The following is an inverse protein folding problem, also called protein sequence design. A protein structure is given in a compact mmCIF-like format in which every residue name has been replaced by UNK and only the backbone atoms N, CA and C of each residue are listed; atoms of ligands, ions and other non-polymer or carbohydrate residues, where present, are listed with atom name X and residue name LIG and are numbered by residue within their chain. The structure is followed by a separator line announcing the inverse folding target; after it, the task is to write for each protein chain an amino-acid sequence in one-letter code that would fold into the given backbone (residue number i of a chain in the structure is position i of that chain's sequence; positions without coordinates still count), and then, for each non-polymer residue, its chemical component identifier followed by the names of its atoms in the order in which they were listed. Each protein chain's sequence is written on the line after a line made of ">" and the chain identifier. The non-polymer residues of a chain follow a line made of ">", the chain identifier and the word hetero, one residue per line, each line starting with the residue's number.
data_IF_074412919908
#
_entry.id   IF_074412919908
#
_cell.length_a   1.000
_cell.length_b   1.000
_cell.length_c   1.000
_cell.angle_alpha   90.00
_cell.angle_beta   90.00
_cell.angle_gamma   90.00
#
_symmetry.space_group_name_H-M   'P 1'
#
loop_
_entity.id
_entity.type
_entity.pdbx_description
1 polymer ?
#
# COMPACT_ATOMS: atom_id res chain seq x y z
N UNK A 1 -87.65 31.55 -7.44
CA UNK A 1 -87.19 30.41 -8.44
C UNK A 1 -85.96 31.82 -9.44
N UNK A 2 -84.85 31.09 -9.35
CA UNK A 2 -84.08 31.30 -10.46
C UNK A 2 -83.09 32.73 -10.55
N UNK A 3 -81.72 32.83 -9.35
CA UNK A 3 -80.40 32.92 -9.95
C UNK A 3 -79.74 34.20 -10.30
N UNK A 4 -79.15 34.35 -9.69
CA UNK A 4 -77.82 35.04 -10.29
C UNK A 4 -77.06 35.50 -9.22
N UNK A 5 -75.98 34.62 -8.84
CA UNK A 5 -75.10 35.17 -7.78
C UNK A 5 -73.78 35.36 -8.82
N UNK A 6 -72.77 36.34 -8.36
CA UNK A 6 -71.98 37.05 -8.48
C UNK A 6 -70.42 36.31 -7.42
N UNK A 7 -69.17 36.08 -7.92
CA UNK A 7 -68.66 35.55 -6.83
C UNK A 7 -67.51 36.35 -6.30
N UNK A 8 -67.51 37.07 -5.10
CA UNK A 8 -65.47 37.52 -5.03
C UNK A 8 -65.07 36.42 -3.49
N UNK A 9 -63.92 36.03 -3.61
CA UNK A 9 -62.83 35.32 -2.47
C UNK A 9 -62.02 34.42 -3.30
N UNK A 10 -61.21 34.25 -3.87
CA UNK A 10 -60.01 34.41 -2.61
C UNK A 10 -58.73 34.63 -3.74
N UNK A 11 -57.53 35.95 -3.50
CA UNK A 11 -56.67 36.08 -4.12
C UNK A 11 -55.74 36.08 -3.00
N UNK A 12 -55.34 34.87 -2.47
CA UNK A 12 -53.95 35.07 -1.38
C UNK A 12 -53.60 33.46 -0.80
N UNK A 13 -53.68 32.91 -2.20
CA UNK A 13 -52.62 31.14 -1.79
C UNK A 13 -51.74 30.85 -3.25
N UNK A 14 -50.91 31.96 -3.88
CA UNK A 14 -50.00 31.71 -4.92
C UNK A 14 -48.89 32.24 -4.82
N UNK A 15 -48.42 33.22 -3.80
CA UNK A 15 -47.18 34.07 -3.61
C UNK A 15 -45.96 33.63 -2.44
N UNK A 16 -46.05 32.72 -2.24
CA UNK A 16 -45.42 31.47 -1.12
C UNK A 16 -44.85 30.40 -1.81
N UNK A 17 -45.71 29.88 -3.00
CA UNK A 17 -45.17 28.77 -3.49
C UNK A 17 -44.06 28.42 -4.41
N UNK A 18 -43.43 29.70 -4.94
CA UNK A 18 -42.55 30.11 -5.99
C UNK A 18 -41.28 30.35 -5.70
N UNK A 19 -41.01 30.76 -4.26
CA UNK A 19 -39.76 31.26 -3.44
C UNK A 19 -39.08 30.26 -2.67
N UNK A 20 -40.06 28.81 -2.99
CA UNK A 20 -39.42 27.92 -2.27
C UNK A 20 -38.40 26.86 -3.54
N UNK A 21 -39.14 26.89 -4.77
CA UNK A 21 -38.51 26.34 -5.75
C UNK A 21 -37.64 26.63 -6.39
N UNK A 22 -37.17 28.02 -6.40
CA UNK A 22 -36.35 28.43 -6.52
C UNK A 22 -35.00 28.17 -5.87
N UNK A 23 -34.90 28.57 -4.25
CA UNK A 23 -34.16 27.95 -3.49
C UNK A 23 -33.74 26.22 -3.18
N UNK A 24 -34.88 25.63 -3.75
CA UNK A 24 -34.49 24.14 -4.02
C UNK A 24 -33.70 23.71 -5.26
N UNK A 25 -33.79 24.76 -6.59
CA UNK A 25 -33.11 24.73 -7.61
C UNK A 25 -31.81 24.58 -7.69
N UNK A 26 -31.50 26.00 -6.43
CA UNK A 26 -29.82 26.65 -6.38
C UNK A 26 -29.26 25.79 -5.26
N UNK A 27 -29.77 25.05 -4.80
CA UNK A 27 -29.59 23.76 -3.72
C UNK A 27 -29.14 22.87 -4.25
N UNK A 28 -29.53 22.54 -5.55
CA UNK A 28 -29.23 21.04 -6.33
C UNK A 28 -28.19 21.50 -7.58
N UNK A 29 -27.92 22.89 -7.87
CA UNK A 29 -27.27 23.02 -8.76
C UNK A 29 -25.70 23.25 -8.06
N UNK A 30 -25.69 23.25 -7.11
CA UNK A 30 -24.70 23.61 -6.17
C UNK A 30 -24.02 22.41 -5.98
N UNK A 31 -24.59 21.04 -5.97
CA UNK A 31 -23.80 19.25 -6.06
C UNK A 31 -23.99 19.13 -7.32
N UNK A 32 -24.15 19.19 -8.46
CA UNK A 32 -24.37 19.37 -9.90
C UNK A 32 -22.90 19.34 -10.51
N UNK A 33 -22.80 20.58 -10.11
CA UNK A 33 -21.68 21.23 -11.15
C UNK A 33 -19.99 21.00 -10.24
N UNK A 34 -19.42 19.70 -10.75
CA UNK A 34 -18.18 18.86 -9.92
C UNK A 34 -18.21 17.31 -10.46
N UNK A 35 -19.00 16.81 -10.85
CA UNK A 35 -19.09 15.07 -11.63
C UNK A 35 -19.09 15.46 -13.12
N UNK A 36 -18.28 16.40 -13.89
CA UNK A 36 -17.80 16.21 -15.02
C UNK A 36 -16.53 15.66 -14.71
N UNK A 37 -16.57 14.84 -15.49
CA UNK A 37 -15.02 14.17 -15.60
C UNK A 37 -14.06 13.55 -14.86
N UNK A 38 -14.44 13.17 -14.21
CA UNK A 38 -13.33 12.86 -12.79
C UNK A 38 -12.62 11.06 -13.22
N UNK A 39 -11.63 10.97 -13.25
CA UNK A 39 -10.92 9.91 -13.16
C UNK A 39 -11.27 8.78 -12.45
N UNK A 40 -11.59 7.80 -13.51
CA UNK A 40 -12.30 6.03 -12.56
C UNK A 40 -11.42 5.41 -12.57
N UNK A 41 -11.25 4.30 -12.05
CA UNK A 41 -10.35 3.19 -11.90
C UNK A 41 -11.42 1.48 -12.12
N UNK A 42 -11.41 1.29 -12.90
CA UNK A 42 -12.42 -0.13 -12.24
C UNK A 42 -11.39 -1.52 -13.10
N UNK A 43 -11.37 -2.03 -12.06
CA UNK A 43 -10.62 -3.74 -12.04
C UNK A 43 -10.98 -4.39 -13.34
N UNK A 44 -10.05 -4.99 -14.30
CA UNK A 44 -10.57 -5.95 -15.24
C UNK A 44 -10.66 -7.54 -15.02
N UNK A 45 -11.68 -7.96 -14.51
CA UNK A 45 -11.52 -9.48 -14.07
C UNK A 45 -10.60 -10.30 -14.94
N UNK A 46 -10.13 -10.88 -14.43
CA UNK A 46 -9.12 -11.90 -14.91
C UNK A 46 -7.56 -11.33 -15.49
N UNK A 47 -7.51 -10.42 -14.86
CA UNK A 47 -6.36 -9.59 -15.75
C UNK A 47 -5.27 -9.76 -14.27
N UNK A 48 -5.39 -9.94 -13.23
CA UNK A 48 -4.05 -10.63 -12.60
C UNK A 48 -3.57 -12.29 -12.88
N UNK A 49 -2.37 -11.71 -13.31
CA UNK A 49 -1.41 -12.80 -13.74
C UNK A 49 0.03 -12.96 -12.87
N UNK A 50 0.32 -13.92 -12.36
CA UNK A 50 2.23 -14.12 -11.98
C UNK A 50 2.88 -14.21 -13.31
N UNK A 51 3.64 -13.24 -13.32
CA UNK A 51 4.64 -13.30 -14.15
C UNK A 51 5.98 -13.95 -13.87
N UNK A 52 6.69 -13.98 -12.90
CA UNK A 52 7.20 -14.87 -12.57
C UNK A 52 7.40 -14.70 -11.18
N UNK A 53 8.69 -16.29 -10.57
CA UNK A 53 8.72 -16.31 -8.98
C UNK A 53 10.28 -15.59 -8.88
N UNK A 54 10.12 -14.30 -7.92
CA UNK A 54 11.81 -13.68 -7.24
C UNK A 54 12.06 -14.45 -6.84
N UNK A 55 11.82 -15.13 -5.38
CA UNK A 55 12.62 -15.56 -4.88
C UNK A 55 13.15 -17.46 -4.73
N UNK A 56 13.99 -17.48 -4.42
CA UNK A 56 14.83 -19.11 -4.82
C UNK A 56 14.91 -19.68 -6.17
N UNK A 57 15.36 -20.74 -6.58
CA UNK A 57 16.53 -21.22 -7.79
C UNK A 57 15.15 -21.87 -8.43
N UNK A 58 14.26 -22.20 -8.14
CA UNK A 58 12.81 -22.53 -8.93
C UNK A 58 11.81 -22.15 -8.98
N UNK A 59 11.42 -21.98 -10.41
CA UNK A 59 9.10 -21.15 -10.21
C UNK A 59 8.58 -22.60 -10.37
N UNK A 60 7.92 -22.45 -9.30
CA UNK A 60 6.54 -24.10 -9.31
C UNK A 60 5.99 -24.32 -10.01
N UNK A 61 5.43 -22.81 -10.26
CA UNK A 61 4.30 -22.76 -11.27
C UNK A 61 4.99 -23.02 -12.56
N UNK A 62 6.09 -22.34 -13.05
CA UNK A 62 6.24 -22.53 -14.58
C UNK A 62 7.49 -23.80 -14.57
N UNK A 63 7.74 -24.25 -13.60
CA UNK A 63 9.08 -25.66 -13.87
C UNK A 63 10.02 -25.33 -14.30
N UNK A 64 10.69 -24.07 -13.95
CA UNK A 64 11.83 -23.54 -14.48
C UNK A 64 12.75 -22.73 -13.65
N UNK A 65 14.00 -22.31 -13.94
CA UNK A 65 14.54 -21.93 -12.98
C UNK A 65 14.29 -20.68 -12.79
N UNK A 66 14.45 -19.53 -12.18
CA UNK A 66 14.11 -18.07 -11.33
C UNK A 66 14.82 -17.22 -12.17
N UNK A 67 14.74 -16.22 -12.63
CA UNK A 67 15.72 -15.46 -13.95
C UNK A 67 16.90 -15.31 -12.15
N UNK A 68 16.44 -14.94 -10.57
CA UNK A 68 16.95 -14.44 -10.02
C UNK A 68 17.74 -15.31 -9.29
N UNK A 69 18.20 -16.58 -8.58
CA UNK A 69 18.61 -17.86 -8.40
C UNK A 69 19.07 -17.35 -7.05
N UNK A 70 18.17 -17.01 -6.15
CA UNK A 70 18.52 -16.46 -5.05
C UNK A 70 19.17 -17.67 -3.74
N UNK A 71 18.96 -18.55 -4.02
CA UNK A 71 19.67 -19.68 -3.25
C UNK A 71 20.97 -19.97 -3.69
N UNK A 72 21.22 -19.97 -4.91
CA UNK A 72 22.16 -20.49 -5.65
C UNK A 72 23.43 -18.94 -5.40
N UNK A 73 22.81 -17.79 -5.38
CA UNK A 73 23.33 -16.40 -5.43
C UNK A 73 23.73 -15.77 -4.43
N UNK A 74 23.03 -15.81 -3.14
CA UNK A 74 22.59 -15.53 -2.23
C UNK A 74 22.41 -16.16 -0.82
N UNK A 75 22.37 -17.30 -1.31
CA UNK A 75 21.64 -18.59 -0.09
C UNK A 75 20.52 -18.67 0.75
N UNK A 76 19.76 -17.21 -0.04
CA UNK A 76 18.44 -16.76 0.62
C UNK A 76 17.34 -17.83 -0.36
N UNK A 77 16.60 -18.95 0.35
CA UNK A 77 15.68 -20.12 0.04
C UNK A 77 13.88 -19.16 -0.08
N UNK A 78 13.68 -18.29 0.77
CA UNK A 78 12.82 -17.81 0.84
C UNK A 78 12.45 -16.47 1.73
N UNK A 79 11.72 -15.63 1.68
CA UNK A 79 11.55 -14.53 2.22
C UNK A 79 10.39 -13.46 1.50
N UNK A 80 9.93 -12.57 2.31
CA UNK A 80 8.71 -12.05 1.85
C UNK A 80 8.58 -10.64 2.14
N UNK A 81 7.60 -9.94 1.78
CA UNK A 81 7.35 -8.40 1.76
C UNK A 81 7.99 -8.40 0.45
N UNK A 82 9.24 -6.74 0.15
CA UNK A 82 8.97 -6.48 -1.19
C UNK A 82 8.75 -5.22 -1.44
N UNK A 83 8.81 -4.03 -0.06
CA UNK A 83 8.43 -2.81 -0.50
C UNK A 83 9.30 -1.86 -1.37
N UNK A 84 9.05 -1.23 -2.14
CA UNK A 84 10.39 -0.79 -3.29
C UNK A 84 9.80 0.92 -3.19
N UNK A 85 11.06 0.80 -3.96
CA UNK A 85 11.49 2.74 -4.00
C UNK A 85 12.42 3.12 -4.47
N UNK A 86 12.56 4.40 -5.14
CA UNK A 86 13.88 5.02 -5.92
C UNK A 86 14.96 5.36 -4.92
N UNK A 87 16.19 4.94 -5.30
CA UNK A 87 17.30 5.57 -4.56
C UNK A 87 18.24 5.63 -5.72
N UNK A 88 19.18 7.07 -5.70
CA UNK A 88 20.28 7.08 -6.87
C UNK A 88 20.02 6.31 -7.85
N UNK A 89 18.77 6.67 -8.87
CA UNK A 89 18.08 5.80 -10.19
C UNK A 89 18.34 4.09 -10.22
N UNK A 90 18.25 3.29 -8.72
CA UNK A 90 17.93 2.04 -8.28
C UNK A 90 16.52 2.08 -8.11
N UNK A 91 16.08 0.56 -8.31
CA UNK A 91 14.99 0.58 -7.66
C UNK A 91 14.80 -0.47 -6.43
N UNK A 92 14.84 0.42 -4.69
CA UNK A 92 15.30 -0.60 -3.72
C UNK A 92 14.45 -1.11 -3.55
N UNK A 93 14.63 -2.77 -2.94
CA UNK A 93 13.43 -3.45 -2.62
C UNK A 93 13.94 -3.69 -0.96
N UNK A 94 12.52 -3.72 0.21
CA UNK A 94 12.65 -4.18 1.21
C UNK A 94 12.63 -5.12 1.56
N UNK A 95 12.89 -6.53 2.03
CA UNK A 95 12.30 -7.81 2.37
C UNK A 95 12.42 -7.87 3.77
N UNK A 96 11.04 -9.12 4.04
CA UNK A 96 10.99 -9.38 5.46
C UNK A 96 11.65 -10.70 5.73
N UNK A 97 11.30 -11.41 6.31
CA UNK A 97 11.86 -12.53 7.29
C UNK A 97 12.23 -13.36 6.48
N UNK A 98 13.68 -13.42 6.57
CA UNK A 98 14.70 -14.04 5.41
C UNK A 98 14.82 -15.74 6.02
N UNK A 99 14.55 -16.73 5.17
CA UNK A 99 14.64 -18.09 5.00
C UNK A 99 16.47 -18.02 4.17
N UNK A 100 17.57 -17.38 4.68
CA UNK A 100 18.43 -17.63 4.30
C UNK A 100 19.61 -17.89 5.73
N UNK A 101 21.08 -17.65 5.16
CA UNK A 101 22.16 -18.04 6.29
C UNK A 101 22.08 -17.01 7.30
N UNK A 102 21.33 -17.30 8.44
CA UNK A 102 21.37 -16.32 10.13
C UNK A 102 20.35 -15.46 9.93
N UNK A 103 19.32 -15.93 9.28
CA UNK A 103 18.07 -15.33 9.12
C UNK A 103 17.65 -13.49 8.97
N UNK A 104 16.96 -12.82 9.49
CA UNK A 104 17.03 -11.36 9.44
C UNK A 104 16.43 -11.14 8.20
N UNK A 105 15.97 -10.02 7.74
CA UNK A 105 15.44 -8.68 6.83
C UNK A 105 16.77 -8.46 5.74
N UNK A 106 16.11 -9.02 4.59
CA UNK A 106 16.95 -8.50 3.26
C UNK A 106 17.09 -7.52 2.50
N UNK A 107 17.77 -7.07 1.97
CA UNK A 107 17.43 -5.73 1.09
C UNK A 107 17.74 -6.10 -0.34
N UNK A 108 17.66 -5.74 -1.53
CA UNK A 108 18.12 -5.84 -3.16
C UNK A 108 17.97 -4.40 -3.62
N UNK A 109 18.77 -4.38 -4.70
CA UNK A 109 18.17 -2.93 -6.10
C UNK A 109 18.06 -3.98 -7.23
N UNK A 110 17.58 -3.37 -7.84
CA UNK A 110 17.29 -3.63 -9.52
C UNK A 110 17.44 -2.24 -10.26
N UNK A 111 18.23 -2.76 -11.19
CA UNK A 111 18.46 -1.61 -12.83
C UNK A 111 17.32 -2.08 -13.31
N UNK A 112 16.35 -2.81 -13.62
CA UNK A 112 15.09 -3.62 -14.39
C UNK A 112 14.35 -2.05 -15.00
N UNK A 113 14.11 -2.20 -16.18
CA UNK A 113 13.47 -1.03 -16.81
C UNK A 113 11.99 -1.59 -17.43
N UNK A 114 11.65 -2.73 -17.99
CA UNK A 114 11.11 -3.50 -18.23
C UNK A 114 10.61 -4.70 -17.34
N UNK A 115 9.30 -4.91 -16.91
CA UNK A 115 8.94 -5.93 -16.01
C UNK A 115 8.65 -7.05 -16.57
N UNK A 116 7.96 -6.77 -17.96
CA UNK A 116 7.88 -7.94 -18.60
C UNK A 116 8.79 -8.81 -19.11
N UNK A 117 9.88 -8.72 -19.38
CA UNK A 117 10.86 -9.21 -19.32
C UNK A 117 12.05 -10.12 -18.13
N UNK A 118 11.37 -9.74 -17.24
CA UNK A 118 11.98 -10.01 -15.81
C UNK A 118 12.66 -9.46 -14.79
N UNK A 119 12.16 -9.01 -13.73
CA UNK A 119 12.56 -8.08 -12.52
C UNK A 119 14.09 -9.02 -11.77
N UNK A 120 15.20 -8.71 -12.37
CA UNK A 120 16.42 -8.69 -11.88
C UNK A 120 16.44 -8.51 -10.22
N UNK A 121 17.11 -9.25 -9.69
CA UNK A 121 16.89 -8.66 -8.02
C UNK A 121 18.66 -9.35 -7.94
N UNK A 122 19.36 -8.24 -7.67
CA UNK A 122 21.15 -8.09 -6.96
C UNK A 122 21.08 -7.97 -5.37
N UNK A 123 21.06 -8.92 -4.83
CA UNK A 123 21.06 -8.53 -3.07
C UNK A 123 22.25 -7.66 -2.38
N UNK A 124 21.75 -6.41 -1.36
CA UNK A 124 22.74 -6.42 -1.21
C UNK A 124 24.01 -7.35 -0.20
N UNK A 125 24.87 -7.17 -0.29
CA UNK A 125 26.13 -8.04 0.51
C UNK A 125 27.09 -7.24 1.41
N UNK A 126 27.43 -8.50 2.74
CA UNK A 126 28.68 -7.73 3.46
C UNK A 126 29.48 -8.18 2.35
N UNK A 127 31.28 -7.55 3.36
CA UNK A 127 32.45 -8.16 2.65
C UNK A 127 32.77 -9.43 2.97
N UNK A 128 31.88 -10.33 3.15
CA UNK A 128 32.03 -12.14 3.36
C UNK A 128 31.12 -12.64 2.53
N UNK A 129 30.18 -11.88 1.81
CA UNK A 129 29.58 -11.94 0.82
C UNK A 129 28.55 -12.76 0.91
N UNK A 130 27.72 -12.80 2.19
CA UNK A 130 26.61 -12.65 3.14
C UNK A 130 25.80 -11.84 2.54
N UNK A 131 24.21 -11.96 2.35
CA UNK A 131 23.25 -10.49 2.27
C UNK A 131 23.53 -10.03 3.52
N UNK A 132 23.71 -9.11 3.27
CA UNK A 132 23.58 -8.07 3.84
C UNK A 132 22.04 -7.34 4.52
N UNK A 133 22.38 -8.13 6.36
CA UNK A 133 20.20 -7.44 7.42
C UNK A 133 20.63 -6.02 7.30
N UNK A 134 18.98 -6.14 7.35
CA UNK A 134 18.20 -4.71 7.59
C UNK A 134 18.37 -5.10 9.70
N UNK A 135 20.10 -4.53 10.34
CA UNK A 135 19.80 -4.11 11.40
C UNK A 135 20.21 -2.65 12.14
N UNK A 136 19.50 -2.15 12.72
CA UNK A 136 19.85 -0.97 12.73
C UNK A 136 20.03 -1.35 14.73
N UNK A 137 21.33 -0.47 15.03
CA UNK A 137 21.75 -0.52 16.10
C UNK A 137 20.74 -0.09 17.28
N UNK A 138 20.74 -1.64 18.17
CA UNK A 138 20.32 -1.54 19.53
C UNK A 138 18.66 -1.94 19.33
N UNK A 139 18.54 -2.16 18.15
CA UNK A 139 17.28 -2.21 17.43
C UNK A 139 16.92 -3.88 17.73
N UNK A 140 15.64 -4.74 18.15
CA UNK A 140 15.38 -5.31 18.01
C UNK A 140 14.85 -6.03 16.46
N UNK A 141 15.41 -6.83 15.76
CA UNK A 141 14.94 -7.51 14.06
C UNK A 141 14.47 -8.72 14.13
N UNK A 142 13.75 -9.53 15.16
CA UNK A 142 13.37 -10.50 15.15
C UNK A 142 12.13 -10.85 14.62
N UNK A 143 12.11 -12.25 14.39
CA UNK A 143 10.66 -13.18 13.46
C UNK A 143 9.22 -11.72 14.00
N UNK A 144 8.90 -11.38 12.37
CA UNK A 144 7.83 -10.39 12.51
C UNK A 144 8.14 -8.96 12.95
N UNK A 145 9.80 -8.64 13.07
CA UNK A 145 9.97 -7.09 12.89
C UNK A 145 10.53 -6.75 11.82
N UNK A 146 10.25 -5.99 10.84
CA UNK A 146 10.87 -6.08 9.44
C UNK A 146 10.55 -4.55 8.42
N UNK A 147 11.62 -4.49 7.88
CA UNK A 147 10.96 -3.39 7.19
C UNK A 147 9.83 -2.81 6.76
N UNK A 148 9.51 -1.81 6.68
CA UNK A 148 8.00 -1.81 6.29
C UNK A 148 7.80 -1.18 5.22
N UNK A 149 8.63 0.42 4.97
CA UNK A 149 8.83 1.04 4.06
C UNK A 149 9.82 1.71 3.65
N UNK A 150 10.10 2.33 2.68
CA UNK A 150 11.04 3.19 2.64
C UNK A 150 11.26 4.69 1.61
N UNK A 151 12.02 5.33 1.59
CA UNK A 151 12.14 6.23 0.47
C UNK A 151 13.22 7.01 0.71
N UNK A 152 13.68 7.79 -0.38
CA UNK A 152 14.80 8.43 -0.77
C UNK A 152 14.32 9.74 -0.53
N UNK A 153 15.19 10.52 0.38
CA UNK A 153 15.17 12.13 0.48
C UNK A 153 16.23 12.88 0.39
N UNK A 154 16.46 13.87 -0.26
CA UNK A 154 17.92 14.67 -0.75
C UNK A 154 19.07 13.68 -0.47
N UNK A 155 19.09 12.97 -1.24
CA UNK A 155 20.00 12.00 -1.14
C UNK A 155 20.42 10.63 -0.50
N UNK A 156 19.49 10.93 0.50
CA UNK A 156 19.73 9.74 2.45
C UNK A 156 18.61 8.88 1.45
N UNK A 157 19.10 7.45 1.64
CA UNK A 157 18.08 6.81 1.68
C UNK A 157 17.78 5.91 3.49
N UNK A 158 16.44 6.35 3.44
CA UNK A 158 15.15 6.07 4.57
C UNK A 158 14.62 4.68 4.93
N UNK A 159 14.47 4.00 5.25
CA UNK A 159 13.97 2.62 5.71
C UNK A 159 13.00 3.09 7.22
N UNK A 160 12.03 2.55 7.09
CA UNK A 160 10.90 2.62 7.89
C UNK A 160 11.11 1.27 8.41
N UNK A 161 10.77 0.59 9.75
CA UNK A 161 11.33 -0.46 10.55
C UNK A 161 10.04 -0.82 11.69
N UNK A 162 9.54 -2.18 11.55
CA UNK A 162 8.57 -2.21 12.85
C UNK A 162 9.31 -3.45 13.79
N UNK A 163 9.24 -3.03 14.90
CA UNK A 163 10.31 -3.46 16.01
C UNK A 163 9.25 -3.86 17.24
N UNK A 164 10.10 -4.41 18.26
CA UNK A 164 9.19 -4.54 19.53
C UNK A 164 7.59 -5.45 19.73
N UNK A 165 8.36 -6.58 18.48
CA UNK A 165 6.84 -7.16 18.30
C UNK A 165 6.55 -8.48 19.75
N UNK A 166 5.22 -8.66 19.96
CA UNK A 166 4.67 -9.28 20.84
C UNK A 166 3.72 -10.05 20.21
N UNK A 167 3.13 -11.26 20.58
CA UNK A 167 1.65 -12.05 20.25
C UNK A 167 0.64 -11.14 20.12
N UNK A 168 0.11 -11.01 19.19
CA UNK A 168 -0.80 -10.34 18.50
C UNK A 168 -0.71 -8.99 18.55
N UNK A 169 0.67 -8.34 18.12
CA UNK A 169 1.39 -6.94 17.51
C UNK A 169 0.49 -5.82 18.48
N UNK A 170 0.75 -6.13 19.72
CA UNK A 170 0.00 -5.37 20.86
C UNK A 170 0.85 -3.62 20.82
N UNK A 171 2.36 -4.24 21.23
CA UNK A 171 3.49 -3.64 21.05
C UNK A 171 4.18 -3.16 20.32
N UNK A 172 4.11 -3.31 19.27
CA UNK A 172 4.86 -3.35 18.10
C UNK A 172 5.12 -1.47 17.67
N UNK A 173 6.23 -1.02 17.12
CA UNK A 173 6.61 0.35 17.11
C UNK A 173 7.28 0.52 16.19
N UNK A 174 6.69 1.58 15.08
CA UNK A 174 7.59 1.80 13.81
C UNK A 174 8.67 3.14 14.03
N UNK A 175 9.59 2.31 13.32
CA UNK A 175 11.06 3.78 13.80
C UNK A 175 11.64 3.83 12.05
N UNK A 176 11.92 5.35 11.97
CA UNK A 176 12.59 5.83 10.82
C UNK A 176 13.99 5.66 10.96
N UNK A 177 14.61 5.13 10.42
CA UNK A 177 16.37 4.80 10.33
C UNK A 177 16.41 5.31 8.91
N UNK A 178 18.11 5.58 8.96
CA UNK A 178 18.79 5.98 7.67
C UNK A 178 19.77 4.81 7.52
N UNK A 179 19.71 4.18 6.27
CA UNK A 179 20.81 3.51 5.54
C UNK A 179 22.12 4.62 4.95
N UNK A 180 23.56 4.16 5.72
CA UNK A 180 24.73 4.71 4.80
C UNK A 180 25.17 3.52 3.56
N UNK A 181 24.73 3.63 2.50
CA UNK A 181 25.19 2.17 1.40
C UNK A 181 26.77 2.23 1.53
N UNK A 182 27.66 3.66 1.90
CA UNK A 182 29.06 3.29 1.76
C UNK A 182 29.30 2.25 2.80
N UNK A 183 29.01 2.67 3.69
CA UNK A 183 29.34 2.17 5.14
C UNK A 183 28.36 0.80 5.81
N UNK A 184 27.34 0.99 4.97
CA UNK A 184 26.63 -0.64 5.21
C UNK A 184 25.54 -0.52 6.70
N UNK A 185 25.81 0.79 7.15
CA UNK A 185 25.38 1.06 8.51
C UNK A 185 24.22 1.52 8.30
N UNK A 186 22.90 1.70 9.33
CA UNK A 186 21.32 1.92 9.83
C UNK A 186 22.16 2.67 11.20
N UNK A 187 21.55 4.21 10.86
CA UNK A 187 21.29 4.93 11.72
C UNK A 187 19.88 5.63 12.59
N UNK A 188 19.47 4.95 13.59
CA UNK A 188 17.85 5.14 14.40
C UNK A 188 17.99 6.65 14.17
N UNK A 189 16.50 7.43 13.97
CA UNK A 189 16.62 8.51 14.11
C UNK A 189 15.60 8.99 14.85
N UNK A 190 14.26 8.86 14.69
CA UNK A 190 13.24 8.38 16.00
C UNK A 190 11.94 7.60 15.48
N UNK A 191 11.44 7.59 16.58
CA UNK A 191 10.12 7.48 16.79
C UNK A 191 8.95 7.91 15.43
N UNK A 192 8.33 6.70 14.47
CA UNK A 192 6.95 7.48 13.88
C UNK A 192 5.36 7.23 14.95
N UNK A 193 5.57 6.28 15.05
CA UNK A 193 4.52 5.81 16.26
C UNK A 193 4.58 4.33 17.07
N UNK A 194 3.57 4.19 18.12
CA UNK A 194 3.56 3.09 18.97
C UNK A 194 2.67 2.79 19.70
N UNK A 195 2.30 1.01 19.35
CA UNK A 195 1.04 0.63 20.10
C UNK A 195 0.94 0.90 21.51
N UNK A 196 -0.37 0.54 22.50
CA UNK A 196 -1.48 0.82 21.74
C UNK A 196 -2.17 2.14 20.91
N UNK A 197 -1.95 3.26 21.31
CA UNK A 197 -2.31 4.23 20.72
C UNK A 197 -2.49 4.40 19.08
N UNK A 198 -1.02 3.72 18.91
CA UNK A 198 -0.95 4.66 17.48
C UNK A 198 -1.41 3.87 16.25
N UNK A 199 -1.34 4.72 15.18
CA UNK A 199 -1.70 4.39 13.92
C UNK A 199 -1.02 4.16 12.57
N UNK A 200 0.33 4.41 12.77
CA UNK A 200 1.47 4.42 11.65
C UNK A 200 2.38 3.50 11.65
N UNK A 201 1.86 2.49 12.18
CA UNK A 201 2.84 1.41 12.47
C UNK A 201 3.29 0.59 11.56
N UNK A 202 2.53 0.16 10.39
CA UNK A 202 2.49 -0.32 9.03
C UNK A 202 2.55 0.84 7.88
N UNK A 203 3.55 1.08 7.01
CA UNK A 203 3.21 2.80 6.85
C UNK A 203 3.58 2.36 4.94
N UNK A 204 3.05 3.39 5.08
CA UNK A 204 3.79 3.58 3.03
C UNK A 204 4.00 5.39 2.79
N UNK A 205 5.26 5.83 2.35
CA UNK A 205 5.75 6.89 2.52
C UNK A 205 5.97 7.22 0.67
N UNK A 206 5.33 8.39 0.66
CA UNK A 206 5.36 9.02 -0.61
C UNK A 206 6.03 10.73 -1.10
N UNK A 207 7.03 11.35 -1.40
CA UNK A 207 6.85 12.76 -1.78
C UNK A 207 5.56 13.22 -1.77
N UNK A 208 5.50 14.70 -1.78
CA UNK A 208 4.37 15.27 -2.30
C UNK A 208 4.88 15.49 -3.91
N UNK A 209 3.94 14.79 -5.36
CA UNK A 209 4.70 14.69 -6.32
C UNK A 209 4.43 16.13 -7.55
N UNK A 210 3.26 16.89 -6.67
CA UNK A 210 3.11 18.23 -7.03
C UNK A 210 2.24 18.92 -5.91
N UNK A 211 1.96 20.43 -6.09
CA UNK A 211 1.36 20.55 -4.90
C UNK A 211 0.08 20.57 -5.08
N UNK A 212 -0.32 20.23 -3.58
CA UNK A 212 -1.81 19.24 -3.23
C UNK A 212 -2.46 20.39 -2.95
N UNK A 213 -4.12 21.42 -3.25
CA UNK A 213 -4.78 21.69 -2.89
C UNK A 213 -5.22 21.05 -1.01
N UNK A 214 -5.05 21.99 -0.29
CA UNK A 214 -6.09 21.70 0.85
C UNK A 214 -4.82 21.08 1.58
N UNK A 215 -3.51 20.88 1.58
CA UNK A 215 -2.52 20.86 2.37
C UNK A 215 -1.83 22.55 3.26
N UNK A 216 -1.56 21.56 4.03
CA UNK A 216 -1.49 23.36 5.26
C UNK A 216 -0.02 23.97 4.77
N UNK A 217 0.49 24.84 5.30
CA UNK A 217 1.65 25.95 4.65
C UNK A 217 3.29 25.00 5.41
N UNK A 218 3.76 24.80 3.89
CA UNK A 218 5.42 23.94 4.81
C UNK A 218 5.41 23.19 3.55
N UNK A 219 4.75 22.92 2.78
CA UNK A 219 4.97 22.15 0.82
C UNK A 219 6.30 22.57 1.38
N UNK A 220 7.62 21.38 0.00
CA UNK A 220 6.85 20.28 -0.06
C UNK A 220 6.57 19.76 0.94
N UNK A 221 5.72 18.26 1.09
CA UNK A 221 5.53 17.25 2.09
C UNK A 221 6.02 15.91 2.03
N UNK A 222 6.31 14.75 3.00
CA UNK A 222 5.90 13.47 2.88
C UNK A 222 4.59 13.10 3.50
N UNK A 223 3.75 12.36 2.72
CA UNK A 223 3.10 11.63 3.12
C UNK A 223 3.46 10.69 3.39
N UNK A 224 2.70 10.21 4.55
CA UNK A 224 2.78 9.05 5.29
C UNK A 224 1.40 8.56 5.43
N UNK A 225 0.82 7.18 4.95
CA UNK A 225 -0.39 6.28 4.97
C UNK A 225 0.11 5.47 6.10
N UNK A 226 -0.29 4.91 6.82
CA UNK A 226 -0.49 4.43 7.87
C UNK A 226 -1.41 3.82 8.91
N UNK A 227 -1.07 2.21 9.80
CA UNK A 227 -2.18 1.44 10.23
C UNK A 227 -1.28 0.71 11.56
N UNK A 228 -2.67 0.59 12.03
CA UNK A 228 -2.21 0.79 13.76
C UNK A 228 -2.02 -0.76 14.40
N UNK A 229 -2.83 -1.75 14.77
CA UNK A 229 -2.76 -3.22 14.98
C UNK A 229 -2.45 -3.48 13.63
N UNK A 230 -2.26 -4.91 13.32
CA UNK A 230 -2.03 -5.59 12.05
C UNK A 230 -3.34 -6.39 12.12
N UNK A 231 -3.87 -6.29 10.53
CA UNK A 231 -5.45 -7.11 10.62
C UNK A 231 -6.26 -6.31 11.48
N UNK A 232 -6.20 -5.57 12.31
CA UNK A 232 -7.22 -4.61 12.97
C UNK A 232 -7.43 -3.22 13.23
N UNK A 233 -6.89 -2.69 11.86
CA UNK A 233 -7.17 -1.14 11.91
C UNK A 233 -7.34 -0.93 10.54
N UNK A 234 -7.56 0.69 10.71
CA UNK A 234 -8.08 0.94 9.14
C UNK A 234 -7.12 1.99 8.83
N UNK A 235 -6.77 2.53 7.40
CA UNK A 235 -6.04 3.62 7.07
C UNK A 235 -6.17 4.90 7.80
N UNK A 236 -4.84 5.63 7.35
CA UNK A 236 -5.12 6.95 8.28
C UNK A 236 -3.76 7.47 7.60
N UNK A 237 -3.79 8.82 7.41
CA UNK A 237 -3.13 9.94 6.92
C UNK A 237 -2.23 10.73 8.21
N UNK A 238 -0.87 11.10 7.76
CA UNK A 238 -0.06 11.93 8.27
C UNK A 238 0.73 12.68 6.68
N UNK A 239 1.67 13.68 7.37
CA UNK A 239 2.02 14.65 6.74
C UNK A 239 3.75 15.37 7.31
N UNK A 240 4.35 15.29 7.24
CA UNK A 240 6.04 15.75 7.69
C UNK A 240 6.43 16.81 6.82
N UNK A 241 6.46 17.93 6.62
CA UNK A 241 7.16 18.61 6.13
C UNK A 241 8.79 18.15 5.43
N UNK A 242 9.08 18.09 4.25
CA UNK A 242 10.49 17.44 3.77
C UNK A 242 11.72 17.25 3.97
N UNK A 243 12.15 18.29 4.71
CA UNK A 243 13.38 18.48 5.38
C UNK A 243 13.48 18.41 7.17
N UNK A 244 11.64 17.81 7.39
CA UNK A 244 11.94 17.79 8.89
C UNK A 244 11.57 16.39 8.89
N UNK A 245 12.02 15.49 8.24
CA UNK A 245 11.88 14.03 7.88
C UNK A 245 12.03 13.24 9.07
N UNK A 246 13.79 13.79 9.25
CA UNK A 246 14.49 12.68 10.20
C UNK A 246 14.01 13.55 11.74
N UNK A 247 13.56 14.39 12.07
CA UNK A 247 13.62 14.71 13.35
C UNK A 247 11.82 14.80 13.56
N UNK A 248 10.52 15.01 12.77
CA UNK A 248 9.40 14.80 12.85
C UNK A 248 8.94 16.05 12.96
N UNK A 249 9.20 16.84 12.84
CA UNK A 249 9.08 18.27 13.90
C UNK A 249 7.67 19.04 11.98
N UNK A 250 6.81 19.33 13.11
CA UNK A 250 5.65 20.04 11.91
C UNK A 250 5.10 18.72 11.30
N UNK A 251 5.15 17.65 11.89
CA UNK A 251 3.99 16.04 11.55
C UNK A 251 2.83 16.97 11.89
N UNK A 252 1.90 16.65 10.79
CA UNK A 252 0.65 16.78 10.60
C UNK A 252 -0.60 15.33 10.30
N UNK A 253 -1.53 15.25 11.38
CA UNK A 253 -2.75 13.90 10.59
C UNK A 253 -3.36 14.40 10.64
N UNK A 254 -3.84 13.98 9.61
CA UNK A 254 -6.07 14.13 9.00
C UNK A 254 -6.62 14.09 10.04
N UNK A 255 -7.64 14.91 10.41
CA UNK A 255 -8.69 15.15 11.39
C UNK A 255 -9.86 14.99 10.87
N UNK A 256 -9.86 14.51 9.53
CA UNK A 256 -11.80 14.85 9.27
C UNK A 256 -11.41 15.51 8.11
N UNK A 257 -12.90 15.87 7.67
CA UNK A 257 -13.21 16.90 6.37
C UNK A 257 -13.62 17.85 7.37
N UNK A 258 -13.52 19.62 6.85
CA UNK A 258 -14.12 20.90 7.22
C UNK A 258 -15.79 20.84 7.05
N UNK A 259 -15.87 21.33 7.35
CA UNK A 259 -17.96 22.01 6.62
C UNK A 259 -17.40 22.60 5.42
N UNK A 260 -16.34 23.24 4.80
CA UNK A 260 -16.01 23.81 3.44
C UNK A 260 -15.18 22.86 2.66
N UNK A 261 -15.80 21.66 3.18
CA UNK A 261 -14.83 20.67 2.36
C UNK A 261 -13.23 20.05 1.65
N UNK A 262 -13.09 21.49 3.00
CA UNK A 262 -11.04 20.81 3.37
C UNK A 262 -10.98 20.02 4.16
N UNK A 263 -9.51 19.61 4.25
CA UNK A 263 -9.28 18.12 5.25
C UNK A 263 -8.52 19.42 6.36
N UNK A 264 -9.49 19.02 7.45
CA UNK A 264 -8.67 19.40 8.62
C UNK A 264 -7.08 18.70 9.25
N UNK A 265 -5.79 19.55 9.74
CA UNK A 265 -5.13 18.81 10.33
C UNK A 265 -4.69 18.87 11.58
N UNK A 266 -4.45 17.79 12.29
CA UNK A 266 -3.92 17.92 13.67
C UNK A 266 -2.35 18.01 14.05
N UNK A 267 -1.69 18.61 15.07
CA UNK A 267 -0.51 18.20 15.79
C UNK A 267 -0.60 16.83 16.31
N UNK A 268 -1.58 16.11 16.92
CA UNK A 268 -1.59 14.86 17.80
C UNK A 268 -2.33 13.75 16.89
N UNK A 269 -1.51 12.52 16.70
CA UNK A 269 -1.93 10.93 16.26
C UNK A 269 -3.38 10.49 16.81
N UNK A 270 -3.66 10.98 18.14
CA UNK A 270 -4.90 10.42 18.76
C UNK A 270 -5.83 11.01 18.00
N UNK A 271 -5.89 12.16 17.36
CA UNK A 271 -6.52 12.57 16.50
C UNK A 271 -7.42 12.45 15.25
N UNK A 272 -5.90 11.32 14.66
CA UNK A 272 -6.17 10.88 13.35
C UNK A 272 -7.47 10.39 12.72
N UNK A 273 -8.74 10.64 11.90
CA UNK A 273 -9.14 10.01 11.07
C UNK A 273 -9.08 9.07 10.15
N UNK A 274 -9.60 7.79 9.98
CA UNK A 274 -9.37 6.92 9.09
C UNK A 274 -9.67 7.96 7.44
N UNK A 275 -8.74 7.70 6.47
CA UNK A 275 -8.77 8.29 5.38
C UNK A 275 -9.59 6.75 4.35
N UNK A 276 -9.35 5.34 5.01
CA UNK A 276 -9.92 4.43 4.21
C UNK A 276 -10.68 3.23 5.51
N UNK A 277 -11.47 3.41 5.71
CA UNK A 277 -12.20 2.40 6.80
C UNK A 277 -12.76 1.32 6.10
N UNK A 278 -11.76 0.63 6.39
CA UNK A 278 -11.91 -1.24 6.25
C UNK A 278 -10.76 -1.78 7.73
N UNK A 279 -12.04 -2.73 8.22
CA UNK A 279 -10.77 -3.06 9.71
C UNK A 279 -10.04 -4.09 9.94
N UNK A 280 -9.58 -4.66 8.39
CA UNK A 280 -9.09 -5.69 8.80
C UNK A 280 -7.42 -5.57 7.77
N UNK A 281 -7.21 -4.45 7.54
CA UNK A 281 -5.85 -4.08 6.54
C UNK A 281 -4.57 -4.72 6.72
N UNK A 282 -3.81 -5.54 6.50
CA UNK A 282 -2.94 -5.97 6.69
C UNK A 282 -1.77 -5.36 6.10
N UNK A 283 -0.72 -5.81 5.32
CA UNK A 283 0.41 -4.67 4.58
C UNK A 283 -0.52 -4.21 3.23
N UNK A 284 -0.10 -2.76 2.71
CA UNK A 284 -0.31 -2.02 1.90
C UNK A 284 1.03 -1.41 1.02
N UNK A 285 0.55 -0.75 0.58
CA UNK A 285 0.61 0.36 -0.22
C UNK A 285 0.50 1.33 -1.23
N UNK A 286 0.68 2.55 -0.82
CA UNK A 286 -0.30 3.74 -1.69
C UNK A 286 1.10 4.36 -2.43
N UNK A 287 0.64 4.43 -4.01
CA UNK A 287 1.43 4.76 -5.46
C UNK A 287 0.40 5.84 -5.97
N UNK A 288 1.05 6.95 -6.34
CA UNK A 288 0.84 7.87 -7.22
C UNK A 288 0.86 7.30 -8.82
N UNK A 289 -0.19 7.41 -9.61
CA UNK A 289 -0.22 6.94 -11.15
C UNK A 289 -0.20 8.49 -11.68
N UNK A 290 0.73 8.85 -12.02
CA UNK A 290 1.68 10.30 -12.79
C UNK A 290 0.50 10.59 -13.85
N UNK A 291 0.32 9.50 -14.91
CA UNK A 291 -0.72 9.85 -15.95
C UNK A 291 -2.09 9.91 -15.77
N UNK A 292 -3.02 9.63 -14.51
CA UNK A 292 -4.18 10.08 -14.03
C UNK A 292 -3.75 10.86 -12.67
N UNK A 293 -3.12 11.42 -12.47
CA UNK A 293 -3.14 12.03 -10.56
C UNK A 293 -4.29 11.39 -9.83
N UNK A 294 -4.19 10.36 -9.95
CA UNK A 294 -4.60 9.32 -8.81
C UNK A 294 -3.69 8.94 -7.96
N UNK A 295 -4.00 8.84 -6.75
CA UNK A 295 -3.89 7.92 -5.46
C UNK A 295 -4.32 6.50 -5.72
N UNK A 296 -3.47 5.45 -5.59
CA UNK A 296 -3.79 4.16 -5.48
C UNK A 296 -3.32 3.30 -4.67
N UNK A 297 -4.48 2.60 -3.47
CA UNK A 297 -3.41 1.79 -2.52
C UNK A 297 -4.15 0.30 -3.05
N UNK A 298 -2.71 -0.02 -2.44
CA UNK A 298 -3.25 -1.86 -2.71
C UNK A 298 -3.48 -2.34 -1.20
N UNK A 299 -3.48 -3.62 -0.68
CA UNK A 299 -3.68 -3.90 0.28
C UNK A 299 -4.01 -5.12 1.06
N UNK A 300 -3.50 -6.21 1.60
CA UNK A 300 -4.09 -7.81 1.98
C UNK A 300 -5.47 -7.09 3.12
N UNK A 301 -6.35 -7.70 2.90
CA UNK A 301 -7.74 -7.88 4.09
C UNK A 301 -7.66 -9.47 4.27
N UNK A 302 -8.15 -9.77 5.76
CA UNK A 302 -8.93 -10.60 5.83
C UNK A 302 -9.91 -10.59 5.95
N UNK A 303 -11.43 -9.67 5.88
CA UNK A 303 -12.35 -9.78 5.71
C UNK A 303 -13.41 -8.53 5.14
N UNK A 304 -13.29 -8.80 3.47
CA UNK A 304 -13.65 -9.87 2.88
C UNK A 304 -12.16 -10.59 2.79
N UNK A 305 -11.52 -11.53 2.49
CA UNK A 305 -10.21 -12.41 2.35
C UNK A 305 -9.30 -11.98 1.08
N UNK A 306 -8.49 -11.61 1.07
CA UNK A 306 -7.74 -11.07 -0.40
C UNK A 306 -6.85 -10.06 -0.50
N UNK A 307 -6.62 -9.44 -2.04
CA UNK A 307 -5.77 -8.80 -2.41
C UNK A 307 -6.86 -7.44 -2.66
N UNK A 308 -6.72 -6.49 -2.40
CA UNK A 308 -7.81 -5.31 -2.92
C UNK A 308 -7.11 -4.06 -3.69
N UNK A 309 -7.86 -3.27 -3.89
CA UNK A 309 -7.59 -2.07 -4.36
C UNK A 309 -8.70 -1.07 -4.42
N UNK A 310 -7.94 0.48 -3.85
CA UNK A 310 -8.75 1.39 -3.95
C UNK A 310 -8.06 2.82 -4.69
N UNK A 311 -8.63 3.97 -4.71
CA UNK A 311 -7.79 4.65 -5.32
C UNK A 311 -8.81 5.98 -4.95
N UNK A 312 -7.98 7.22 -5.07
CA UNK A 312 -8.45 8.53 -5.00
C UNK A 312 -7.68 9.57 -5.62
N UNK A 313 -8.19 10.95 -5.48
CA UNK A 313 -7.76 12.05 -6.60
C UNK A 313 -7.08 13.02 -5.34
N UNK A 314 -7.29 12.75 -3.80
CA UNK A 314 -6.68 13.36 -3.03
C UNK A 314 -5.97 12.63 -1.99
N UNK A 315 -4.64 12.53 -1.01
CA UNK A 315 -4.17 11.95 -0.31
C UNK A 315 -5.65 11.32 0.50
N UNK A 316 -6.37 12.42 1.03
CA UNK A 316 -7.05 11.58 2.22
C UNK A 316 -8.56 11.63 1.85
N UNK A 317 -8.64 11.30 0.70
CA UNK A 317 -10.33 10.58 -0.16
C UNK A 317 -11.46 12.05 -0.50
N UNK A 318 -12.08 11.69 -0.98
CA UNK A 318 -12.87 10.18 -0.48
C UNK A 318 -12.18 9.03 -1.40
N UNK A 319 -11.62 7.60 -0.40
CA UNK A 319 -10.97 7.00 -1.59
C UNK A 319 -12.57 5.50 -1.68
N UNK A 320 -12.06 5.00 -3.54
CA UNK A 320 -13.22 4.35 -4.14
C UNK A 320 -13.78 3.44 -2.95
N UNK A 321 -14.80 2.61 -3.40
CA UNK A 321 -14.84 1.54 -2.99
C UNK A 321 -13.97 0.36 -3.34
N UNK A 322 -13.81 -0.44 -2.59
CA UNK A 322 -12.64 -1.30 -2.61
C UNK A 322 -13.31 -2.34 -3.74
N UNK A 323 -12.04 -2.84 -4.83
CA UNK A 323 -11.92 -3.80 -6.06
C UNK A 323 -10.93 -4.91 -5.38
N UNK A 324 -11.62 -6.26 -5.57
CA UNK A 324 -11.20 -7.84 -5.38
C UNK A 324 -9.62 -7.50 -6.15
N UNK A 325 -9.00 -7.50 -6.52
CA UNK A 325 -7.71 -7.71 -7.55
C UNK A 325 -7.53 -9.41 -7.50
N UNK A 326 -7.48 -10.13 -6.08
CA UNK A 326 -6.96 -12.03 -6.26
C UNK A 326 -7.43 -12.10 -4.80
N UNK A 327 -8.18 -13.39 -4.69
CA UNK A 327 -8.77 -14.20 -4.01
C UNK A 327 -8.51 -15.25 -3.88
N UNK A 328 -9.11 -16.51 -4.69
CA UNK A 328 -8.75 -17.28 -4.97
C UNK A 328 -7.78 -18.12 -5.74
N UNK A 329 -7.80 -16.99 -6.77
CA UNK A 329 -7.39 -17.63 -8.12
C UNK A 329 -6.03 -17.78 -8.39
N UNK A 330 -5.45 -17.97 -7.10
CA UNK A 330 -3.92 -17.92 -7.23
C UNK A 330 -3.55 -19.40 -6.37
N UNK A 331 -4.86 -20.00 -5.96
CA UNK A 331 -4.44 -21.01 -4.94
C UNK A 331 -4.30 -21.98 -5.96
N UNK A 332 -3.46 -22.95 -5.85
CA UNK A 332 -3.30 -24.26 -6.59
C UNK A 332 -2.59 -24.23 -7.89
N UNK A 333 -2.32 -22.73 -8.19
CA UNK A 333 -1.42 -22.47 -9.40
C UNK A 333 0.13 -22.24 -9.20
N UNK A 334 0.05 -21.00 -7.89
CA UNK A 334 1.32 -20.27 -7.69
C UNK A 334 1.72 -20.46 -5.80
N UNK A 335 0.30 -20.24 -4.89
CA UNK A 335 -0.07 -20.06 -4.31
C UNK A 335 -0.27 -21.92 -3.34
N UNK A 336 0.36 -22.68 -2.81
CA UNK A 336 0.26 -23.43 -1.98
C UNK A 336 -1.53 -23.85 -1.49
N UNK A 337 -1.94 -24.97 -1.79
CA UNK A 337 -3.57 -25.25 -1.16
C UNK A 337 -3.32 -26.63 -0.13
N UNK A 338 -3.69 -26.67 0.75
CA UNK A 338 -3.90 -27.87 1.18
C UNK A 338 -5.06 -28.47 0.59
N UNK A 339 -4.90 -29.79 -0.08
CA UNK A 339 -6.09 -30.41 -0.48
C UNK A 339 -5.67 -31.95 0.28
N UNK A 340 -7.16 -32.94 0.61
CA UNK A 340 -7.12 -34.18 0.30
C UNK A 340 -6.78 -35.15 -0.14
N UNK A 341 -7.24 -34.46 -2.09
CA UNK A 341 -7.06 -35.28 -2.76
C UNK A 341 -5.89 -35.02 -3.64
N UNK A 342 -5.29 -34.21 -3.97
CA UNK A 342 -3.85 -33.88 -4.31
C UNK A 342 -2.89 -32.84 -4.51
N UNK A 343 -2.01 -33.08 -3.92
CA UNK A 343 -0.58 -32.49 -4.05
C UNK A 343 -0.11 -31.61 -5.08
N UNK A 344 -0.37 -30.28 -4.99
CA UNK A 344 -0.20 -29.32 -5.85
C UNK A 344 1.25 -29.02 -6.76
N UNK A 345 2.16 -29.51 -5.48
CA UNK A 345 3.26 -29.50 -6.15
C UNK A 345 3.98 -27.93 -5.54
N UNK A 346 3.31 -27.00 -4.45
CA UNK A 346 3.77 -25.84 -4.47
C UNK A 346 4.31 -25.56 -2.85
N UNK A 347 4.17 -26.43 -2.49
CA UNK A 347 4.11 -26.57 -0.93
C UNK A 347 5.79 -26.56 -0.47
N UNK A 348 6.24 -25.52 0.20
CA UNK A 348 7.67 -25.23 0.61
C UNK A 348 8.26 -24.11 -0.38
N UNK A 349 9.37 -23.55 0.12
CA UNK A 349 9.78 -23.24 2.00
C UNK A 349 9.15 -22.79 2.74
N UNK A 350 8.66 -23.20 3.71
CA UNK A 350 7.72 -22.48 4.88
C UNK A 350 8.82 -21.81 6.17
N UNK A 351 8.50 -20.72 6.05
CA UNK A 351 8.45 -20.35 7.71
C UNK A 351 8.08 -20.50 8.74
N UNK A 352 9.13 -20.56 10.64
CA UNK A 352 8.38 -20.75 11.35
C UNK A 352 8.14 -22.37 12.02
N UNK A 353 7.30 -22.22 12.80
CA UNK A 353 7.47 -23.98 13.50
C UNK A 353 6.96 -25.07 12.36
N UNK A 354 6.11 -24.49 11.35
CA UNK A 354 5.67 -25.72 11.02
C UNK A 354 6.71 -25.95 9.28
N UNK A 355 7.90 -25.77 9.58
CA UNK A 355 8.36 -25.73 8.32
C UNK A 355 8.74 -27.21 7.72
N UNK A 356 8.78 -27.91 8.82
CA UNK A 356 9.15 -29.54 8.50
C UNK A 356 7.84 -30.20 7.90
N UNK A 357 6.79 -29.75 7.84
CA UNK A 357 5.72 -29.85 7.29
C UNK A 357 4.86 -29.42 6.64
N UNK A 358 5.52 -28.81 5.49
CA UNK A 358 5.19 -27.46 4.43
C UNK A 358 4.14 -28.22 3.76
N UNK A 359 3.49 -29.28 3.55
CA UNK A 359 2.53 -29.86 3.02
C UNK A 359 0.86 -29.56 3.77
N UNK A 360 1.06 -29.47 5.27
CA UNK A 360 0.02 -28.97 5.88
C UNK A 360 -0.46 -27.58 6.08
N UNK A 361 0.80 -26.91 5.68
CA UNK A 361 0.40 -25.20 6.07
C UNK A 361 -0.13 -24.49 4.82
N UNK A 362 -1.32 -24.09 5.06
CA UNK A 362 -2.26 -23.25 3.42
C UNK A 362 -1.19 -22.41 3.04
N UNK A 363 -0.99 -22.14 1.88
CA UNK A 363 -0.78 -20.09 1.49
C UNK A 363 -1.81 -19.41 1.74
N UNK A 364 -1.05 -18.30 1.29
CA UNK A 364 -2.24 -17.27 1.40
C UNK A 364 -1.29 -16.10 0.65
N UNK A 365 -2.11 -15.11 0.25
CA UNK A 365 -1.20 -13.92 -0.83
C UNK A 365 -1.60 -13.02 0.68
N UNK A 366 -0.35 -11.79 0.19
CA UNK A 366 -0.26 -10.72 1.37
C UNK A 366 0.95 -9.95 0.54
N UNK A 367 1.15 -8.55 1.50
CA UNK A 367 2.11 -7.78 0.94
C UNK A 367 2.12 -7.27 -0.39
N UNK A 368 0.76 -6.81 -1.29
CA UNK A 368 0.66 -6.19 -2.55
C UNK A 368 1.55 -5.18 -2.82
N UNK A 369 2.44 -5.32 -2.97
CA UNK A 369 3.60 -3.92 -3.13
C UNK A 369 3.80 -3.41 -4.41
N UNK A 370 2.97 -2.38 -4.73
CA UNK A 370 3.11 -1.59 -6.30
C UNK A 370 4.52 -1.36 -6.57
N UNK A 371 5.12 -1.95 -7.56
CA UNK A 371 6.34 -1.07 -8.22
C UNK A 371 6.09 0.04 -8.63
N UNK A 372 6.20 1.30 -8.38
CA UNK A 372 5.91 2.54 -9.00
C UNK A 372 6.20 2.82 -10.33
N UNK A 373 7.50 2.85 -10.40
CA UNK A 373 8.46 2.86 -12.00
C UNK A 373 7.62 2.17 -12.61
N UNK A 374 6.84 1.18 -12.67
CA UNK A 374 6.49 0.13 -14.05
C UNK A 374 5.12 0.83 -14.25
N UNK A 375 4.52 1.34 -13.64
CA UNK A 375 2.74 1.90 -14.02
C UNK A 375 2.57 2.51 -15.50
N UNK A 376 1.77 1.98 -16.18
CA UNK A 376 1.49 1.94 -17.20
C UNK A 376 0.32 2.45 -17.67
N UNK A 377 0.41 3.93 -18.26
CA UNK A 377 -0.98 4.35 -18.84
C UNK A 377 -1.35 4.43 -20.30
N UNK A 378 -2.32 3.20 -21.12
CA UNK A 378 -2.31 3.34 -22.73
C UNK A 378 -3.62 3.38 -23.08
N UNK A 379 -3.36 3.83 -23.96
CA UNK A 379 -5.40 4.16 -24.35
C UNK A 379 -6.20 4.81 -22.91
N UNK A 380 -7.01 3.78 -22.68
CA UNK A 380 -8.17 3.62 -21.71
C UNK A 380 -7.61 2.18 -20.51
N UNK A 381 -6.61 1.96 -20.18
CA UNK A 381 -5.71 1.30 -19.56
C UNK A 381 -4.73 1.69 -18.55
N UNK A 382 -4.89 1.28 -17.66
CA UNK A 382 -4.06 1.28 -16.52
C UNK A 382 -3.53 -0.24 -16.28
N UNK A 383 -2.01 -0.44 -16.46
CA UNK A 383 -1.39 -1.71 -15.80
C UNK A 383 -0.29 -1.35 -14.79
N UNK A 384 -0.74 -2.46 -13.83
CA UNK A 384 0.29 -1.89 -12.66
C UNK A 384 1.15 -3.81 -12.24
N UNK A 385 2.40 -3.00 -12.33
CA UNK A 385 3.22 -4.63 -11.69
C UNK A 385 3.42 -4.19 -10.27
N UNK A 386 3.50 -5.64 -9.21
CA UNK A 386 3.62 -5.37 -8.16
C UNK A 386 3.70 -6.84 -7.45
N UNK A 387 5.27 -6.56 -6.30
CA UNK A 387 4.83 -7.66 -5.53
C UNK A 387 3.93 -8.46 -4.58
N UNK A 388 3.91 -9.66 -4.80
CA UNK A 388 3.06 -10.33 -4.00
C UNK A 388 4.02 -11.82 -3.19
N UNK A 389 3.81 -11.36 -2.15
CA UNK A 389 4.32 -12.78 -1.08
C UNK A 389 2.74 -13.74 -0.66
N UNK A 390 3.94 -15.16 -0.61
CA UNK A 390 2.65 -16.30 -1.10
C UNK A 390 2.31 -17.20 0.34
N UNK A 391 3.16 -17.04 1.23
CA UNK A 391 3.32 -17.30 2.40
C UNK A 391 3.47 -19.43 2.67
N UNK A 392 3.19 -19.69 1.44
CA UNK A 392 3.36 -21.07 1.07
C UNK A 392 3.39 -20.96 -0.47
N UNK A 393 3.84 -21.25 -1.53
CA UNK A 393 5.93 -21.42 -0.77
C UNK A 393 6.25 -20.30 -0.16
N UNK A 394 7.01 -19.90 0.58
CA UNK A 394 7.41 -18.28 1.17
C UNK A 394 8.45 -18.42 0.60
N UNK A 395 7.81 -17.46 -0.29
CA UNK A 395 8.23 -16.47 -1.62
C UNK A 395 7.42 -15.45 -1.85
N UNK A 396 8.41 -14.45 -2.85
CA UNK A 396 7.42 -13.15 -3.13
C UNK A 396 7.71 -13.29 -4.64
N UNK A 397 6.70 -12.84 -5.28
CA UNK A 397 6.30 -13.38 -6.66
C UNK A 397 5.92 -12.03 -7.74
N UNK A 398 6.61 -11.64 -9.03
CA UNK A 398 5.97 -10.62 -9.82
C UNK A 398 4.52 -10.98 -10.17
N UNK A 399 3.90 -9.91 -10.07
CA UNK A 399 2.52 -9.85 -10.64
C UNK A 399 2.13 -8.95 -11.05
N UNK A 400 0.81 -8.52 -12.07
CA UNK A 400 0.21 -7.87 -13.12
C UNK A 400 -0.97 -7.62 -12.96
N UNK A 401 -1.60 -6.37 -13.01
CA UNK A 401 -2.74 -6.27 -12.86
C UNK A 401 -3.39 -5.15 -14.30
N UNK A 402 -4.70 -5.16 -14.61
CA UNK A 402 -5.33 -4.23 -15.94
C UNK A 402 -6.75 -3.54 -14.42
N UNK A 403 -6.71 -2.21 -15.16
CA UNK A 403 -7.41 -1.25 -14.75
C UNK A 403 -8.19 -0.62 -16.12
N UNK A 404 -9.49 -0.65 -16.51
CA UNK A 404 -10.17 0.61 -17.02
C UNK A 404 -9.92 2.02 -16.82
N UNK A 405 -9.68 2.89 -17.51
CA UNK A 405 -9.77 4.04 -17.35
C UNK A 405 -10.73 4.56 -18.05
N UNK A 406 -12.06 5.18 -16.81
CA UNK A 406 -13.40 5.82 -17.57
C UNK A 406 -12.64 7.42 -17.17
N UNK A 407 -13.55 8.77 -17.94
CA UNK A 407 -12.97 9.79 -17.92
C UNK A 407 -11.39 10.29 -18.17
N UNK A 408 -10.82 9.37 -18.34
CA UNK A 408 -9.63 10.38 -19.34
C UNK A 408 -9.68 10.29 -20.79
N UNK A 409 -9.44 11.19 -21.59
CA UNK A 409 -9.24 11.80 -22.81
C UNK A 409 -8.15 11.91 -23.27
#
# INVERSE_FOLDING_TARGET
>A
MRTMRLPWTSTLIVLCAFYWVLVLAGLFTAQAFGQLNQVMLRYIPGSTVKLEQLIGDFDKQKKAPTLNQTMSRYRIQGTDLGYSFEHKGKLIFLFGDTLGRGGGDAMAHSSTVDPERGLRLDFFTDRRGNYLKVEPPGISMKGFEVPVAGISNDGKMYVTIKTNHSRGSHTDISLLTRFDEDKQEFKVLREISRLPEGRFIKVSLHHEPEPIAGLPEGSPYILIWGSGIYRQSHAYLSIVPRHELETGKGTLYFAGMGQDGRPIWSAKEAHAKPVVEHPTIGEFSVTWVAPLKLWLMTYQSRQPRGVMMRYSHTPWGPWSEFQTMLDREGHGQFIHMVSSERDDGLAGPVIGPERDNPQKVPGGPYAPYVIERFTKVEANKLTIYYVLSTWNPYVVVLMRSQFEVKGFR
#
